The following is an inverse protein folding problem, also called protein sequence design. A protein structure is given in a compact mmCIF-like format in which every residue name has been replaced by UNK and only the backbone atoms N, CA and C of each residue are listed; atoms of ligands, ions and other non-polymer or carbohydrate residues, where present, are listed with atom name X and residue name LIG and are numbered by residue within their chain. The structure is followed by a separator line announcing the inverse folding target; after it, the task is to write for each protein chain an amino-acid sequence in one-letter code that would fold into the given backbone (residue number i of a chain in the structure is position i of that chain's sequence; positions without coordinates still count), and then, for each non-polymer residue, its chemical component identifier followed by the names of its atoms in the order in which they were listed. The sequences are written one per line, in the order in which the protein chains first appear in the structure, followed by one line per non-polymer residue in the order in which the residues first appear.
data_IF_899357614119
#
_entry.id   IF_899357614119
#
_cell.length_a   1.000
_cell.length_b   1.000
_cell.length_c   1.000
_cell.angle_alpha   90.00
_cell.angle_beta   90.00
_cell.angle_gamma   90.00
#
_symmetry.space_group_name_H-M   'P 1'
#
loop_
_entity.id
_entity.type
_entity.pdbx_description
1 polymer ?
#
# COMPACT_ATOMS: atom_id res chain seq x y z
N UNK A 1 -16.82 -2.52 22.44
CA UNK A 1 -17.77 -2.28 21.44
C UNK A 1 -17.30 -2.94 20.23
N UNK A 2 -18.33 -3.86 20.35
CA UNK A 2 -18.75 -4.97 19.06
C UNK A 2 -17.68 -4.55 17.56
N UNK A 3 -16.55 -5.30 17.21
CA UNK A 3 -16.25 -5.15 15.47
C UNK A 3 -17.36 -4.72 14.78
N UNK A 4 -18.83 -5.13 14.91
CA UNK A 4 -19.95 -4.92 14.09
C UNK A 4 -20.63 -3.19 14.51
N UNK A 5 -20.21 -2.45 15.51
CA UNK A 5 -20.30 -1.70 16.42
C UNK A 5 -19.95 -0.16 15.67
N UNK A 6 -18.49 -0.79 15.54
CA UNK A 6 -17.28 0.41 14.95
C UNK A 6 -17.48 0.27 13.70
N UNK A 7 -17.89 -0.61 12.40
CA UNK A 7 -17.99 -0.65 11.15
C UNK A 7 -19.67 0.12 10.72
N UNK A 8 -20.61 0.25 11.75
CA UNK A 8 -21.79 0.61 11.50
C UNK A 8 -21.70 2.29 11.50
N UNK A 9 -21.05 2.84 12.30
CA UNK A 9 -20.46 4.15 12.52
C UNK A 9 -20.50 5.46 11.47
N UNK A 10 -20.75 6.69 11.21
CA UNK A 10 -20.56 7.21 9.65
C UNK A 10 -19.31 7.93 9.95
N UNK A 11 -18.45 7.28 9.15
CA UNK A 11 -16.43 8.21 9.18
C UNK A 11 -16.75 9.49 9.51
N UNK A 12 -16.13 10.37 9.94
CA UNK A 12 -16.13 11.82 9.75
C UNK A 12 -15.69 12.47 9.08
N UNK A 13 -16.46 13.53 8.50
CA UNK A 13 -16.91 14.04 7.32
C UNK A 13 -15.09 14.70 6.90
N UNK A 14 -14.65 14.17 5.55
CA UNK A 14 -13.00 14.96 5.21
C UNK A 14 -12.75 16.06 5.89
N UNK A 15 -11.67 15.91 6.59
CA UNK A 15 -10.66 17.13 6.85
C UNK A 15 -9.82 17.88 6.15
N UNK A 16 -9.64 19.08 5.82
CA UNK A 16 -9.08 19.83 4.59
C UNK A 16 -7.55 19.76 5.14
N UNK A 17 -6.82 20.00 4.32
CA UNK A 17 -4.95 19.99 4.39
C UNK A 17 -4.48 20.08 5.55
N UNK A 18 -5.13 21.39 6.15
CA UNK A 18 -4.10 21.82 7.59
C UNK A 18 -4.79 20.82 8.33
N UNK A 19 -6.00 20.72 9.23
CA UNK A 19 -6.08 19.59 9.82
C UNK A 19 -5.74 18.46 9.48
N UNK A 20 -5.32 17.62 8.64
CA UNK A 20 -4.46 16.88 8.58
C UNK A 20 -3.15 16.63 8.78
N UNK A 21 -2.58 17.93 8.78
CA UNK A 21 -1.42 18.38 9.38
C UNK A 21 -1.25 18.29 10.53
N UNK A 22 -2.42 18.82 11.44
CA UNK A 22 -2.15 19.11 12.74
C UNK A 22 -3.15 17.76 13.81
N UNK A 23 -3.35 16.93 13.23
CA UNK A 23 -4.12 15.58 12.87
C UNK A 23 -2.62 14.55 13.59
N UNK A 24 -2.12 14.93 12.52
CA UNK A 24 -0.65 13.59 12.33
C UNK A 24 0.18 14.13 13.67
N UNK A 25 0.17 15.85 13.80
CA UNK A 25 1.39 16.00 14.61
C UNK A 25 0.32 15.45 15.84
N UNK A 26 -0.74 15.93 16.14
CA UNK A 26 -2.04 15.24 17.44
C UNK A 26 -1.34 13.43 17.23
N UNK A 27 -1.51 12.50 16.78
CA UNK A 27 -1.83 11.46 16.59
C UNK A 27 -0.33 10.81 17.00
N UNK A 28 0.69 11.82 16.58
CA UNK A 28 2.14 10.90 17.04
C UNK A 28 2.55 11.94 18.34
N UNK A 29 2.01 12.32 19.10
CA UNK A 29 1.71 13.19 20.68
C UNK A 29 1.09 11.60 21.83
N UNK A 30 -0.09 11.05 21.02
CA UNK A 30 -0.30 10.08 21.93
C UNK A 30 0.58 8.52 22.40
N UNK A 31 0.46 8.24 23.50
CA UNK A 31 1.56 7.30 24.11
C UNK A 31 0.48 5.89 23.19
N UNK A 32 1.79 5.43 22.68
CA UNK A 32 1.12 4.38 21.98
C UNK A 32 0.91 2.66 22.15
N UNK A 33 0.07 1.94 22.42
CA UNK A 33 -0.34 0.73 23.28
C UNK A 33 0.82 -0.24 22.20
N UNK A 34 1.63 -1.10 23.36
CA UNK A 34 2.32 -2.14 23.40
C UNK A 34 1.56 -2.90 22.18
N UNK A 35 2.63 -4.09 21.37
CA UNK A 35 1.86 -5.12 20.80
C UNK A 35 1.21 -6.06 22.31
N UNK A 36 0.29 -7.17 21.83
CA UNK A 36 0.08 -8.26 22.78
C UNK A 36 1.74 -8.63 23.57
N UNK A 37 1.89 -8.86 24.85
CA UNK A 37 2.85 -9.80 25.05
C UNK A 37 2.54 -10.88 24.55
N UNK A 38 4.24 -11.59 24.31
CA UNK A 38 4.26 -13.22 23.83
C UNK A 38 3.47 -14.27 24.76
N UNK A 39 2.14 -14.19 24.55
CA UNK A 39 1.73 -15.56 25.53
C UNK A 39 2.07 -16.73 25.75
N UNK A 40 2.72 -16.97 26.42
CA UNK A 40 3.25 -18.21 26.55
C UNK A 40 4.75 -18.40 25.80
N UNK A 41 4.86 -17.00 25.23
CA UNK A 41 6.46 -17.68 24.65
C UNK A 41 6.70 -18.22 23.39
N UNK A 42 5.27 -18.05 22.66
CA UNK A 42 5.36 -18.27 21.53
C UNK A 42 4.88 -17.09 20.63
N UNK A 43 5.53 -17.42 19.43
CA UNK A 43 5.35 -15.96 18.21
C UNK A 43 4.05 -16.72 17.51
N UNK A 44 3.41 -15.99 17.55
CA UNK A 44 2.19 -15.76 16.84
C UNK A 44 2.44 -15.68 14.62
N UNK A 45 1.25 -16.28 14.53
CA UNK A 45 1.67 -15.99 12.68
C UNK A 45 1.80 -14.24 12.51
N UNK A 46 2.56 -13.87 11.64
CA UNK A 46 2.77 -12.75 10.74
C UNK A 46 1.03 -12.57 9.51
N UNK A 47 0.67 -11.40 9.96
CA UNK A 47 0.08 -11.51 9.10
C UNK A 47 0.63 -10.11 7.87
N UNK A 48 1.01 -11.09 6.73
CA UNK A 48 1.28 -9.52 5.64
C UNK A 48 0.65 -9.33 4.72
N UNK A 49 0.27 -7.36 4.64
CA UNK A 49 -1.12 -7.57 3.67
C UNK A 49 -0.47 -6.62 2.88
N UNK A 50 -0.55 -6.70 1.41
CA UNK A 50 -0.19 -5.77 0.42
C UNK A 50 -1.85 -4.65 0.06
N UNK A 51 -1.39 -3.93 -0.32
CA UNK A 51 -2.24 -2.79 0.43
C UNK A 51 -3.40 -2.99 0.69
N UNK A 52 -3.38 -2.20 1.58
CA UNK A 52 -5.44 -1.91 2.28
C UNK A 52 -5.69 -0.82 1.66
N UNK A 53 -5.98 -0.89 0.60
CA UNK A 53 -6.82 0.14 -0.15
C UNK A 53 -8.42 0.64 0.27
N UNK A 54 -8.60 1.13 0.63
CA UNK A 54 -9.74 1.59 1.60
C UNK A 54 -10.95 1.00 2.24
N UNK A 55 -10.17 -0.28 2.13
CA UNK A 55 -10.98 -1.36 3.20
C UNK A 55 -11.24 -1.44 4.08
N UNK A 56 -11.27 -0.78 4.96
CA UNK A 56 -11.88 -0.81 6.36
C UNK A 56 -13.05 0.73 6.82
N UNK A 57 -13.39 1.03 5.77
CA UNK A 57 -13.94 2.15 6.10
C UNK A 57 -15.57 2.46 5.23
N UNK A 58 -15.47 1.14 4.62
CA UNK A 58 -16.89 0.94 3.66
C UNK A 58 -16.90 -0.66 3.77
N UNK A 59 -18.37 -1.19 3.74
CA UNK A 59 -18.67 -2.54 3.51
C UNK A 59 -18.10 -3.25 1.85
N UNK A 60 -16.75 -2.88 1.61
CA UNK A 60 -16.43 -3.37 0.27
C UNK A 60 -15.74 -4.64 0.65
N UNK A 61 -15.72 -5.60 -0.83
CA UNK A 61 -15.47 -6.79 -1.00
C UNK A 61 -13.56 -6.54 -0.48
N UNK A 62 -12.88 -5.72 -0.28
CA UNK A 62 -11.62 -5.85 0.27
C UNK A 62 -12.16 -5.68 1.59
N UNK A 63 -12.55 -5.03 1.96
CA UNK A 63 -12.49 -5.02 3.71
C UNK A 63 -12.88 -6.37 4.13
N UNK A 64 -14.05 -7.05 3.19
CA UNK A 64 -14.72 -8.51 4.08
C UNK A 64 -13.28 -9.42 3.78
N UNK A 65 -12.53 -9.22 2.72
CA UNK A 65 -10.65 -10.28 2.74
C UNK A 65 -10.49 -10.23 3.39
N UNK A 66 -10.19 -8.36 4.18
CA UNK A 66 -8.95 -8.26 5.54
C UNK A 66 -9.87 -8.48 6.88
N UNK A 67 -10.97 -8.41 6.92
CA UNK A 67 -11.83 -9.18 8.03
C UNK A 67 -11.66 -10.66 8.36
N UNK A 68 -11.53 -11.12 7.23
CA UNK A 68 -11.68 -12.65 6.91
C UNK A 68 -10.40 -12.82 6.96
N UNK A 69 -9.31 -12.05 6.80
CA UNK A 69 -7.66 -12.81 7.14
C UNK A 69 -7.60 -12.51 8.86
N UNK A 70 -8.35 -11.42 9.48
CA UNK A 70 -7.98 -10.91 10.57
C UNK A 70 -8.97 -12.28 11.93
N UNK A 71 -9.90 -12.33 11.27
CA UNK A 71 -10.61 -13.51 12.12
C UNK A 71 -9.46 -15.05 11.73
N UNK A 72 -9.33 -15.03 10.86
CA UNK A 72 -8.45 -16.57 10.76
C UNK A 72 -7.13 -16.48 10.93
N UNK A 73 -6.56 -15.77 11.24
CA UNK A 73 -5.20 -15.76 12.09
C UNK A 73 -5.22 -15.52 13.62
N UNK A 74 -6.11 -15.10 14.31
CA UNK A 74 -7.08 -15.38 16.31
C UNK A 74 -5.41 -14.89 16.70
N UNK A 75 -5.53 -13.53 16.93
CA UNK A 75 -4.40 -12.93 17.53
C UNK A 75 -3.17 -12.47 17.09
N UNK A 76 -3.10 -12.00 16.35
CA UNK A 76 -1.65 -12.05 15.51
C UNK A 76 -0.85 -10.95 16.43
N UNK A 77 0.57 -11.32 16.53
CA UNK A 77 1.39 -10.42 17.22
C UNK A 77 1.83 -9.38 16.55
N UNK A 78 2.03 -9.59 15.19
CA UNK A 78 2.13 -8.37 14.29
C UNK A 78 1.59 -7.88 13.13
N UNK A 79 0.96 -7.27 12.65
CA UNK A 79 0.28 -7.20 11.48
C UNK A 79 1.16 -5.96 10.70
N UNK A 80 1.69 -6.76 9.61
CA UNK A 80 2.63 -6.17 8.29
C UNK A 80 2.24 -5.87 7.40
N UNK A 81 2.04 -4.28 6.79
CA UNK A 81 1.40 -4.08 5.98
C UNK A 81 2.02 -2.96 4.74
N UNK A 82 2.16 -3.36 3.59
CA UNK A 82 3.22 -3.02 2.95
C UNK A 82 3.17 -1.71 1.92
N UNK A 83 2.59 -1.10 2.92
CA UNK A 83 1.98 0.70 2.73
C UNK A 83 3.19 1.60 3.89
N UNK A 84 2.83 2.69 3.51
CA UNK A 84 3.68 3.75 4.43
C UNK A 84 2.50 4.76 4.85
N UNK A 85 2.92 5.58 5.76
CA UNK A 85 1.90 5.99 6.83
C UNK A 85 1.66 7.64 6.11
N UNK A 86 2.66 8.14 4.60
CA UNK A 86 1.89 9.28 4.32
C UNK A 86 1.22 8.74 3.25
N UNK A 87 0.59 7.54 2.89
CA UNK A 87 0.35 6.86 1.66
C UNK A 87 -1.01 6.69 2.32
N UNK A 88 -1.51 5.90 2.99
CA UNK A 88 -2.75 5.68 4.04
C UNK A 88 -2.74 5.84 5.23
N UNK A 89 -2.68 6.81 6.28
CA UNK A 89 -2.84 7.04 7.47
C UNK A 89 -3.87 6.94 8.29
N UNK A 90 -5.18 7.41 7.28
CA UNK A 90 -6.35 6.89 8.10
C UNK A 90 -6.85 6.06 7.99
N UNK A 91 -6.41 4.70 6.65
CA UNK A 91 -6.26 3.88 6.85
C UNK A 91 -5.54 2.92 7.84
N UNK A 92 -4.53 3.07 7.99
CA UNK A 92 -3.58 2.45 9.34
C UNK A 92 -4.30 2.52 10.82
N UNK A 93 -4.77 4.18 11.07
CA UNK A 93 -5.46 4.54 11.85
C UNK A 93 -6.67 3.76 12.40
N UNK A 94 -7.89 3.38 11.21
CA UNK A 94 -8.80 2.90 11.61
C UNK A 94 -8.87 1.25 11.55
N UNK A 95 -7.49 0.74 11.23
CA UNK A 95 -6.72 -0.62 11.95
C UNK A 95 -6.78 -1.15 13.04
N UNK A 96 -5.99 0.20 13.57
CA UNK A 96 -5.56 0.61 15.15
C UNK A 96 -6.50 0.45 15.68
N UNK A 97 -7.41 1.04 15.68
CA UNK A 97 -8.63 1.43 16.26
C UNK A 97 -9.44 0.20 16.27
N UNK A 98 -9.37 -0.55 15.41
CA UNK A 98 -10.29 -1.83 15.26
C UNK A 98 -9.95 -3.22 15.97
N UNK A 99 -8.32 -3.02 15.75
CA UNK A 99 -7.58 -4.20 16.14
C UNK A 99 -7.17 -4.06 17.57
N UNK A 100 -6.94 -2.71 18.35
CA UNK A 100 -6.77 -2.43 19.47
C UNK A 100 -5.01 -2.40 19.49
N UNK A 101 -4.43 -2.21 18.62
CA UNK A 101 -2.49 -2.10 18.13
C UNK A 101 -2.42 -1.70 16.61
N UNK A 102 -0.83 -1.08 16.83
CA UNK A 102 -1.13 -0.80 16.19
C UNK A 102 -0.18 -1.34 14.70
N UNK A 103 -0.62 -1.52 13.34
CA UNK A 103 0.15 -2.35 11.88
C UNK A 103 1.08 -1.62 12.00
N UNK A 104 2.39 -2.72 11.14
CA UNK A 104 3.74 -2.30 11.01
C UNK A 104 3.41 -1.69 9.58
N UNK A 105 3.75 -0.61 8.78
CA UNK A 105 3.72 -0.20 7.61
C UNK A 105 5.16 -0.18 7.37
N UNK A 106 5.52 -1.46 6.39
CA UNK A 106 7.02 -1.59 6.14
C UNK A 106 7.32 -1.39 4.74
N UNK A 107 6.05 -0.78 3.89
CA UNK A 107 6.35 0.02 2.55
C UNK A 107 7.55 0.44 2.14
N UNK A 108 6.98 0.94 0.80
CA UNK A 108 6.91 0.30 -0.13
C UNK A 108 7.83 -1.16 -0.06
N UNK A 109 7.95 -2.23 0.04
CA UNK A 109 8.39 -3.42 -0.59
C UNK A 109 8.43 -3.40 -1.88
N UNK A 110 8.71 -2.82 -2.64
CA UNK A 110 9.31 -2.86 -3.66
C UNK A 110 10.66 -4.08 -3.82
N UNK A 111 10.63 -5.39 -4.33
CA UNK A 111 11.62 -5.97 -4.67
C UNK A 111 12.57 -5.49 -5.79
N UNK A 112 12.68 -4.31 -5.91
CA UNK A 112 13.52 -3.45 -6.87
C UNK A 112 15.38 -4.09 -6.58
N UNK A 113 15.25 -5.28 -7.45
CA UNK A 113 16.82 -5.32 -7.51
C UNK A 113 17.50 -4.18 -7.85
N UNK A 114 18.41 -3.83 -7.17
CA UNK A 114 19.42 -3.07 -7.51
C UNK A 114 19.82 -4.31 -8.61
N UNK A 115 20.06 -2.97 -9.57
CA UNK A 115 20.01 -3.85 -11.05
C UNK A 115 21.08 -4.38 -11.16
N UNK A 116 21.62 -5.69 -10.94
CA UNK A 116 22.29 -6.72 -10.97
C UNK A 116 21.45 -7.38 -11.67
N UNK A 117 21.73 -7.52 -12.87
CA UNK A 117 21.19 -8.39 -14.14
C UNK A 117 21.59 -9.94 -13.95
N UNK A 118 20.08 -10.03 -13.24
CA UNK A 118 20.62 -11.93 -13.05
C UNK A 118 21.14 -12.41 -14.32
N UNK A 119 22.27 -13.04 -13.75
CA UNK A 119 23.83 -13.98 -14.53
C UNK A 119 22.59 -15.19 -15.35
N UNK A 120 21.31 -14.98 -15.68
CA UNK A 120 20.93 -15.99 -16.25
C UNK A 120 19.66 -15.74 -16.99
N UNK A 121 19.13 -14.45 -17.09
CA UNK A 121 18.35 -14.13 -18.79
C UNK A 121 19.89 -13.49 -19.20
N UNK A 122 19.67 -13.73 -20.74
CA UNK A 122 20.48 -12.88 -21.10
C UNK A 122 20.71 -11.60 -21.41
N UNK A 123 21.92 -11.00 -20.57
CA UNK A 123 21.79 -9.82 -21.05
C UNK A 123 21.61 -8.92 -21.57
N UNK A 124 21.90 -9.48 -22.80
CA UNK A 124 21.24 -8.69 -24.22
C UNK A 124 20.27 -8.44 -24.41
N UNK A 125 19.66 -8.96 -23.75
CA UNK A 125 18.07 -8.55 -24.10
C UNK A 125 17.32 -7.76 -23.67
N UNK A 126 17.71 -6.90 -22.32
CA UNK A 126 16.97 -6.08 -22.01
C UNK A 126 17.66 -4.55 -21.78
N UNK A 127 19.17 -4.88 -22.10
CA UNK A 127 19.79 -3.69 -22.77
C UNK A 127 19.59 -3.26 -24.00
N UNK A 128 19.24 -3.80 -24.86
CA UNK A 128 18.85 -2.95 -25.91
C UNK A 128 17.03 -2.14 -25.89
N UNK A 129 16.60 -2.87 -24.89
CA UNK A 129 15.20 -2.12 -25.12
C UNK A 129 15.75 -0.55 -24.06
N UNK A 130 16.40 -1.06 -23.02
CA UNK A 130 17.22 0.80 -22.59
C UNK A 130 17.72 1.72 -23.13
N UNK A 131 18.15 0.92 -23.86
CA UNK A 131 19.29 1.50 -24.75
C UNK A 131 18.15 2.15 -25.85
N UNK A 132 17.11 1.72 -26.62
CA UNK A 132 15.97 2.23 -27.36
C UNK A 132 15.34 3.25 -26.25
N UNK A 133 14.68 2.79 -25.06
CA UNK A 133 14.33 4.37 -24.33
C UNK A 133 14.85 5.12 -24.16
N UNK A 134 16.43 5.51 -23.97
CA UNK A 134 17.19 6.67 -23.75
C UNK A 134 17.53 7.27 -24.95
N UNK A 135 17.16 6.52 -26.23
CA UNK A 135 17.25 7.37 -27.74
C UNK A 135 16.05 8.35 -27.45
N UNK A 136 14.92 8.10 -26.87
CA UNK A 136 13.35 9.00 -26.99
C UNK A 136 13.87 10.09 -25.84
N UNK A 137 12.98 11.39 -26.08
CA UNK A 137 12.79 12.15 -25.09
C UNK A 137 12.31 12.20 -23.99
N UNK A 138 12.35 12.62 -22.67
CA UNK A 138 11.67 12.45 -21.29
C UNK A 138 10.19 12.44 -21.26
N UNK A 139 9.66 11.69 -21.28
CA UNK A 139 8.14 11.62 -20.71
C UNK A 139 7.41 11.23 -22.33
N UNK A 140 8.12 11.05 -23.04
CA UNK A 140 7.52 10.61 -24.68
C UNK A 140 7.38 9.10 -25.19
N UNK A 141 7.81 8.20 -23.96
CA UNK A 141 7.45 6.88 -24.41
C UNK A 141 6.33 6.03 -23.52
N UNK A 142 5.10 5.63 -23.99
CA UNK A 142 4.31 5.25 -23.14
C UNK A 142 4.77 3.89 -22.41
N UNK A 143 4.77 3.44 -21.47
CA UNK A 143 5.18 1.77 -20.96
C UNK A 143 3.73 0.96 -20.84
N UNK A 144 3.19 -0.28 -21.67
CA UNK A 144 2.14 -0.93 -21.29
C UNK A 144 3.15 -2.54 -21.09
N UNK A 145 2.10 -2.70 -20.12
CA UNK A 145 1.91 -4.03 -19.21
C UNK A 145 0.73 -4.46 -18.92
N UNK A 146 0.56 -5.47 -18.86
CA UNK A 146 -0.71 -6.19 -17.78
C UNK A 146 -0.22 -6.77 -16.58
N UNK A 147 0.86 -6.92 -16.34
CA UNK A 147 1.33 -7.94 -15.46
C UNK A 147 1.96 -9.63 -15.47
N UNK A 148 1.63 -9.59 -14.37
CA UNK A 148 1.43 -11.49 -14.21
C UNK A 148 0.00 -10.92 -13.31
N UNK A 149 -1.25 -12.17 -14.21
CA UNK A 149 -2.76 -12.68 -13.67
C UNK A 149 -2.26 -12.76 -12.54
N UNK A 150 -3.10 -11.11 -12.24
CA UNK A 150 -4.09 -11.23 -10.85
C UNK A 150 -5.16 -11.74 -10.93
N UNK A 151 -5.35 -12.80 -10.27
CA UNK A 151 -6.88 -13.51 -9.81
C UNK A 151 -7.98 -12.61 -8.66
N UNK A 152 -8.59 -11.42 -9.28
CA UNK A 152 -9.14 -10.45 -8.37
C UNK A 152 -10.67 -10.72 -8.76
N UNK A 153 -11.98 -10.46 -8.09
CA UNK A 153 -12.74 -10.13 -8.65
C UNK A 153 -12.69 -8.90 -9.70
N UNK A 154 -13.82 -8.47 -10.15
CA UNK A 154 -14.57 -7.24 -11.44
C UNK A 154 -14.65 -6.21 -9.98
N UNK A 155 -15.39 -6.97 -8.83
CA UNK A 155 -15.62 -5.24 -8.18
C UNK A 155 -14.38 -5.27 -7.30
N UNK A 156 -13.73 -5.95 -6.55
CA UNK A 156 -12.31 -5.72 -5.90
C UNK A 156 -11.38 -4.72 -6.62
N UNK A 157 -11.56 -5.46 -7.94
CA UNK A 157 -10.08 -4.31 -9.02
C UNK A 157 -11.10 -2.93 -9.50
N UNK A 158 -11.84 -2.80 -9.50
CA UNK A 158 -12.87 -1.84 -9.66
C UNK A 158 -12.41 -0.65 -8.53
N UNK A 159 -13.16 -1.08 -7.61
CA UNK A 159 -12.59 -0.66 -6.17
C UNK A 159 -11.08 0.14 -6.06
N UNK A 160 -10.50 -0.63 -6.54
CA UNK A 160 -9.05 -0.69 -6.80
C UNK A 160 -8.62 0.80 -7.35
N UNK A 161 -9.12 0.30 -8.73
CA UNK A 161 -8.61 1.31 -9.61
C UNK A 161 -9.43 2.44 -9.37
N UNK A 162 -10.60 2.67 -9.60
CA UNK A 162 -11.73 4.22 -9.04
C UNK A 162 -11.02 4.92 -7.62
N UNK A 163 -11.25 4.05 -6.72
CA UNK A 163 -10.64 4.44 -5.54
C UNK A 163 -9.66 4.81 -5.01
N UNK A 164 -8.49 4.39 -5.25
CA UNK A 164 -7.27 4.72 -4.92
C UNK A 164 -6.50 5.33 -6.14
N UNK A 165 -6.57 4.84 -7.25
CA UNK A 165 -5.66 5.31 -8.15
C UNK A 165 -6.08 6.54 -9.08
N UNK A 166 -7.43 6.24 -9.23
CA UNK A 166 -8.12 7.53 -9.74
C UNK A 166 -8.39 8.54 -9.05
N UNK A 167 -9.61 8.46 -8.08
CA UNK A 167 -9.97 9.58 -7.10
C UNK A 167 -8.77 9.68 -6.10
N UNK A 168 -8.30 9.11 -5.32
CA UNK A 168 -7.69 9.05 -4.16
C UNK A 168 -6.11 10.24 -4.62
N UNK A 169 -5.42 9.17 -5.26
CA UNK A 169 -3.82 9.91 -5.82
C UNK A 169 -4.44 10.60 -6.48
N UNK A 170 -5.18 10.19 -8.01
CA UNK A 170 -4.93 11.01 -9.08
C UNK A 170 -3.78 11.19 -10.30
N UNK A 171 -3.72 9.86 -10.05
CA UNK A 171 -2.62 8.99 -10.73
C UNK A 171 -3.12 8.57 -12.08
N UNK A 172 -4.23 8.10 -12.62
CA UNK A 172 -4.70 7.47 -13.57
C UNK A 172 -5.62 8.18 -14.34
N UNK A 173 -5.86 6.88 -15.05
CA UNK A 173 -7.40 7.26 -15.95
C UNK A 173 -8.09 5.45 -15.80
N UNK A 174 -9.17 5.82 -16.19
CA UNK A 174 -10.15 4.70 -16.44
C UNK A 174 -10.71 5.00 -17.79
N UNK A 175 -10.61 3.24 -18.37
CA UNK A 175 -11.14 3.23 -19.82
C UNK A 175 -12.80 3.58 -19.63
N UNK A 176 -13.50 4.05 -20.69
CA UNK A 176 -14.83 3.74 -20.63
C UNK A 176 -15.09 2.24 -21.63
N UNK A 177 -15.89 1.35 -21.40
CA UNK A 177 -16.00 0.18 -21.92
C UNK A 177 -17.51 0.45 -22.45
N UNK A 178 -18.57 1.54 -22.25
CA UNK A 178 -19.62 1.30 -22.48
C UNK A 178 -19.76 1.29 -24.21
N UNK A 179 -19.00 2.11 -25.02
CA UNK A 179 -18.61 2.36 -25.99
C UNK A 179 -18.76 1.06 -27.12
N UNK A 180 -18.38 0.20 -26.28
CA UNK A 180 -18.01 -1.54 -27.49
C UNK A 180 -18.63 -2.48 -27.17
N UNK A 181 -19.19 -3.31 -27.91
CA UNK A 181 -19.78 -4.46 -27.57
C UNK A 181 -19.24 -5.55 -26.26
N UNK A 182 -20.22 -5.77 -25.78
CA UNK A 182 -19.55 -7.21 -24.68
C UNK A 182 -18.88 -6.70 -23.22
N UNK A 183 -18.74 -4.97 -22.90
CA UNK A 183 -17.73 -4.46 -22.22
C UNK A 183 -16.43 -4.42 -23.20
N UNK A 184 -15.58 -4.52 -24.24
CA UNK A 184 -14.97 -4.26 -24.95
C UNK A 184 -14.39 -2.77 -25.46
N UNK A 185 -12.82 -2.28 -25.12
CA UNK A 185 -12.82 -0.81 -24.84
C UNK A 185 -12.13 -0.62 -26.33
N UNK A 186 -13.01 0.41 -27.47
CA UNK A 186 -12.93 0.70 -28.23
C UNK A 186 -11.00 1.33 -28.66
N UNK A 187 -10.79 0.96 -29.53
CA UNK A 187 -9.59 2.19 -30.48
C UNK A 187 -9.78 3.40 -29.83
N UNK A 188 -10.73 4.03 -30.01
CA UNK A 188 -11.03 5.58 -30.24
C UNK A 188 -10.78 5.90 -28.52
N UNK A 189 -11.58 4.87 -27.89
CA UNK A 189 -11.22 5.55 -26.20
C UNK A 189 -9.53 4.85 -25.74
N UNK A 190 -8.95 4.11 -26.44
CA UNK A 190 -7.74 3.91 -26.03
C UNK A 190 -6.65 5.01 -26.66
N UNK A 191 -6.92 6.00 -27.65
CA UNK A 191 -6.47 6.69 -28.49
C UNK A 191 -6.26 8.25 -27.32
N UNK A 192 -7.68 8.16 -27.24
CA UNK A 192 -8.32 9.19 -26.39
C UNK A 192 -7.34 9.16 -24.73
N UNK A 193 -7.40 8.06 -24.28
CA UNK A 193 -6.88 8.12 -22.99
C UNK A 193 -5.34 8.70 -23.06
N UNK A 194 -4.83 7.96 -24.14
CA UNK A 194 -3.13 8.03 -24.28
C UNK A 194 -2.89 9.38 -24.61
N UNK A 195 -3.49 9.99 -25.63
CA UNK A 195 -3.59 11.23 -25.44
C UNK A 195 -3.99 11.85 -24.56
N UNK A 196 -4.60 12.14 -23.91
CA UNK A 196 -5.01 12.46 -22.47
C UNK A 196 -3.81 12.29 -21.74
N UNK A 197 -3.02 11.11 -21.26
CA UNK A 197 -2.34 10.61 -20.59
C UNK A 197 -1.08 11.18 -20.78
N UNK A 198 -0.31 11.80 -21.77
CA UNK A 198 0.72 12.05 -22.70
C UNK A 198 0.78 13.56 -22.66
N UNK A 199 -0.29 14.25 -23.52
CA UNK A 199 -0.13 15.48 -24.22
C UNK A 199 -1.20 16.44 -23.23
N UNK A 200 -1.61 15.93 -22.74
CA UNK A 200 -2.87 17.17 -22.17
C UNK A 200 -2.18 17.58 -20.86
N UNK A 201 -2.67 19.09 -20.34
CA UNK A 201 -2.43 19.27 -18.90
C UNK A 201 -3.37 18.15 -17.42
N UNK A 202 -4.14 18.29 -17.67
CA UNK A 202 -4.11 16.20 -16.61
C UNK A 202 -2.91 15.72 -16.80
N UNK A 203 -2.77 14.80 -17.80
CA UNK A 203 -2.01 13.95 -17.60
C UNK A 203 -0.20 14.59 -17.15
N UNK A 204 -0.23 15.99 -17.54
CA UNK A 204 1.33 16.67 -16.62
C UNK A 204 0.89 16.59 -15.19
N UNK A 205 -0.51 16.68 -14.61
CA UNK A 205 -0.85 17.20 -13.03
C UNK A 205 -0.59 15.38 -12.42
N UNK A 206 -1.01 14.27 -13.04
CA UNK A 206 -1.15 13.03 -12.55
C UNK A 206 0.55 12.72 -12.80
N UNK A 207 1.26 12.90 -13.85
CA UNK A 207 3.07 12.96 -13.39
C UNK A 207 3.76 13.46 -12.68
N UNK A 208 3.79 14.56 -12.03
CA UNK A 208 3.61 15.59 -10.79
C UNK A 208 2.94 14.36 -9.52
N UNK A 209 1.63 14.32 -9.43
CA UNK A 209 1.15 13.93 -8.15
C UNK A 209 1.97 12.36 -8.28
N UNK A 210 2.31 11.74 -9.15
CA UNK A 210 3.49 10.38 -8.92
C UNK A 210 4.68 10.80 -8.76
N UNK A 211 5.14 11.80 -9.21
CA UNK A 211 6.23 12.18 -8.64
C UNK A 211 6.35 12.05 -7.31
N UNK A 212 5.64 13.20 -6.99
CA UNK A 212 5.30 13.73 -5.32
C UNK A 212 5.10 12.56 -4.66
N UNK A 213 4.26 11.43 -5.04
CA UNK A 213 4.32 9.90 -4.25
C UNK A 213 5.40 9.44 -4.20
N UNK A 214 6.32 9.29 -5.22
CA UNK A 214 7.18 8.63 -5.39
C UNK A 214 8.36 9.49 -4.23
N UNK A 215 8.55 10.44 -4.46
CA UNK A 215 9.51 11.44 -3.11
C UNK A 215 8.75 10.75 -1.93
N UNK A 216 7.29 10.88 -1.54
CA UNK A 216 6.96 10.10 -0.57
C UNK A 216 7.94 8.95 0.05
N UNK A 217 7.22 8.41 -0.93
CA UNK A 217 7.72 6.86 -0.30
C UNK A 217 9.59 6.42 -0.10
N UNK A 218 10.05 7.04 -0.97
CA UNK A 218 11.61 7.64 -0.98
C UNK A 218 11.64 8.14 0.32
N UNK A 219 11.55 8.98 0.73
CA UNK A 219 11.29 9.66 2.38
C UNK A 219 10.82 8.23 3.43
N UNK A 220 10.15 8.16 3.42
CA UNK A 220 9.62 6.84 4.13
C UNK A 220 10.52 5.53 4.42
N UNK A 221 11.30 5.20 3.82
CA UNK A 221 12.47 4.20 3.70
C UNK A 221 13.62 4.68 4.40
N UNK A 222 13.79 6.20 4.08
CA UNK A 222 15.46 6.60 4.86
C UNK A 222 14.93 6.47 6.14
N UNK A 223 16.36 7.09 6.68
CA UNK A 223 16.18 7.19 8.10
C UNK A 223 15.47 8.06 8.53
N UNK A 224 15.04 7.85 9.70
CA UNK A 224 14.13 8.56 10.04
C UNK A 224 12.44 8.78 9.83
N UNK A 225 12.11 7.73 8.46
CA UNK A 225 11.05 7.98 7.66
C UNK A 225 10.53 6.72 8.62
N UNK A 226 9.25 6.79 8.21
CA UNK A 226 7.82 6.31 8.46
C UNK A 226 7.87 5.07 8.81
N UNK A 227 8.13 4.24 7.49
CA UNK A 227 8.79 2.97 7.47
C UNK A 227 9.36 2.20 8.24
N UNK A 228 11.06 3.40 7.73
CA UNK A 228 12.54 3.00 8.64
C UNK A 228 12.10 2.66 9.86
N UNK A 229 11.09 3.70 10.54
CA UNK A 229 10.92 3.57 12.24
C UNK A 229 10.01 2.48 12.25
N UNK A 230 9.06 1.84 11.62
CA UNK A 230 8.44 0.33 12.05
C UNK A 230 9.12 -0.65 11.97
N UNK A 231 10.64 -0.90 11.03
CA UNK A 231 11.49 -1.79 10.35
C UNK A 231 12.02 -1.67 11.80
N UNK A 232 13.17 -0.32 12.48
CA UNK A 232 13.23 -0.45 13.66
C UNK A 232 12.80 -1.12 14.67
N UNK A 233 11.44 -0.62 14.67
CA UNK A 233 10.50 -1.32 15.98
C UNK A 233 10.35 -2.43 15.88
N UNK A 234 10.27 -3.30 14.76
CA UNK A 234 10.39 -4.69 14.49
C UNK A 234 11.68 -5.66 14.97
N UNK A 235 12.77 -5.03 14.62
CA UNK A 235 13.95 -5.17 15.25
C UNK A 235 14.25 -5.24 16.28
N UNK A 236 13.44 -4.61 17.15
CA UNK A 236 13.91 -4.51 18.47
C UNK A 236 12.70 -5.17 19.42
N UNK A 237 11.35 -5.42 18.64
CA UNK A 237 10.68 -6.47 19.44
C UNK A 237 10.94 -7.56 19.09
N UNK A 238 11.20 -8.09 17.84
CA UNK A 238 12.19 -9.44 17.22
C UNK A 238 13.38 -10.05 18.42
N UNK A 239 14.23 -8.34 19.14
CA UNK A 239 15.26 -8.97 19.35
C UNK A 239 14.91 -8.82 21.16
N UNK A 240 13.83 -8.27 21.83
CA UNK A 240 13.22 -8.47 23.12
C UNK A 240 12.72 -9.44 23.05
N UNK A 241 12.02 -10.08 22.35
CA UNK A 241 11.15 -11.26 22.36
C UNK A 241 12.14 -12.80 22.09
N UNK A 242 13.56 -12.27 21.51
CA UNK A 242 14.54 -13.70 21.56
C UNK A 242 14.76 -14.15 22.74
N UNK A 243 15.59 -12.34 23.17
CA UNK A 243 16.18 -12.68 24.90
C UNK A 243 15.34 -13.34 25.44
N UNK A 244 14.15 -13.10 25.60
CA UNK A 244 13.11 -13.48 26.23
C UNK A 244 12.57 -15.34 26.58
N UNK A 245 12.62 -15.75 25.14
CA UNK A 245 12.58 -17.14 25.06
C UNK A 245 13.46 -18.00 25.33
N UNK A 246 14.98 -17.38 25.34
CA UNK A 246 16.43 -17.86 25.44
C UNK A 246 16.88 -17.73 27.03
N UNK A 247 16.15 -16.78 27.70
CA UNK A 247 16.18 -17.01 29.12
C UNK A 247 15.42 -17.98 29.86
N UNK A 248 13.66 -17.90 29.48
CA UNK A 248 13.13 -19.21 29.64
C UNK A 248 13.44 -20.64 29.58
N UNK A 249 14.30 -20.98 28.20
CA UNK A 249 15.08 -22.42 27.81
C UNK A 249 16.19 -22.94 28.87
N UNK A 250 17.09 -21.75 29.37
CA UNK A 250 18.33 -21.96 29.90
C UNK A 250 17.89 -22.64 31.80
N UNK A 251 17.07 -22.02 32.12
CA UNK A 251 16.35 -21.93 33.39
C UNK A 251 15.31 -23.51 33.62
N UNK A 252 15.94 -24.45 32.32
CA UNK A 252 15.05 -25.96 33.04
C UNK A 252 16.33 -26.84 32.59
#
# INVERSE_FOLDING_TARGET
MSIEEALNSEPPSFMGSSLQSDYLTSVSKQQRASPPSLSGGRMQPVLCVTPLYRGVISPQPMSQSFSHALETINEPTWIIINTFEELEATTLYTIEETIGFRPLALGPLINAPSFKLCKGASATSWQSHLDWLQMHPKHSVLYIAFGTVVKMSQVQLEELVLGCIVEQWGIGLVFDASGGTSGLITSTEVEKKVKTLMQSEAGKQMRDKAKNLSASAQRAYKEGGSSRRCLDRLEKEISAAHKEIWQLHIKK
#
